data_IF_098803281461
#
_entry.id   IF_098803281461
#
_cell.length_a   1.000
_cell.length_b   1.000
_cell.length_c   1.000
_cell.angle_alpha   90.00
_cell.angle_beta   90.00
_cell.angle_gamma   90.00
#
_symmetry.space_group_name_H-M   'P 1'
#
loop_
_entity.id
_entity.type
_entity.pdbx_description
1 polymer ?
#
# COMPACT_ATOMS: atom_id res chain seq x y z
N UNK A 1 4.40 9.24 24.39
CA UNK A 1 4.48 9.21 22.50
C UNK A 1 5.34 8.11 22.87
N UNK A 2 4.94 6.76 21.42
CA UNK A 2 5.70 5.60 21.16
C UNK A 2 6.81 5.83 20.23
N UNK A 3 8.39 4.92 20.53
CA UNK A 3 9.34 5.05 19.79
C UNK A 3 9.03 4.96 18.48
N UNK A 4 9.49 5.98 17.53
CA UNK A 4 9.39 5.32 15.90
C UNK A 4 9.71 3.58 15.82
N UNK A 5 10.44 2.96 16.15
CA UNK A 5 10.50 1.25 16.30
C UNK A 5 8.93 0.94 16.80
N UNK A 6 8.51 0.95 17.57
CA UNK A 6 7.17 0.76 18.09
C UNK A 6 5.87 1.15 17.38
N UNK A 7 5.83 1.78 16.19
CA UNK A 7 4.73 2.54 15.48
C UNK A 7 3.92 0.91 14.46
N UNK A 8 2.75 0.73 14.20
CA UNK A 8 2.06 -0.28 13.96
C UNK A 8 1.96 0.57 12.42
N UNK A 9 1.53 -0.25 11.32
CA UNK A 9 1.33 0.26 9.99
C UNK A 9 0.52 1.11 9.86
N UNK A 10 -1.10 1.23 10.60
CA UNK A 10 -1.50 2.72 10.67
C UNK A 10 -0.82 3.50 10.92
N UNK A 11 -0.15 3.60 12.01
CA UNK A 11 0.77 4.30 12.91
C UNK A 11 1.72 5.24 12.10
N UNK A 12 2.18 4.31 10.97
CA UNK A 12 3.43 4.57 9.87
C UNK A 12 2.73 5.34 8.39
N UNK A 13 1.95 4.55 8.17
CA UNK A 13 1.18 5.21 7.10
C UNK A 13 0.22 6.35 7.79
N UNK A 14 -0.13 6.42 8.47
CA UNK A 14 -0.88 8.30 8.93
C UNK A 14 0.44 9.57 8.79
N UNK A 15 1.45 9.31 9.67
CA UNK A 15 2.61 9.81 9.65
C UNK A 15 3.10 9.98 7.94
N UNK A 16 2.65 9.34 6.60
CA UNK A 16 3.40 9.42 5.58
C UNK A 16 2.54 9.89 4.81
N UNK A 17 1.32 9.79 4.76
CA UNK A 17 0.23 10.81 5.01
C UNK A 17 0.29 12.41 5.40
N UNK A 18 0.68 12.61 6.39
CA UNK A 18 1.02 13.72 7.43
C UNK A 18 1.51 14.56 6.23
N UNK A 19 2.94 13.62 5.85
CA UNK A 19 4.04 14.43 5.50
C UNK A 19 3.93 14.54 4.31
N UNK A 20 3.15 13.87 3.13
CA UNK A 20 3.40 13.66 1.77
C UNK A 20 1.43 13.49 1.25
N UNK A 21 0.54 14.38 1.44
CA UNK A 21 -0.17 14.46 1.44
C UNK A 21 -0.86 14.43 -0.17
N UNK A 22 0.03 14.64 -1.15
CA UNK A 22 0.09 15.29 -2.48
C UNK A 22 0.72 13.84 -3.08
N UNK A 23 1.22 12.80 -2.65
CA UNK A 23 1.70 11.89 -2.89
C UNK A 23 0.27 10.85 -2.97
N UNK A 24 -0.53 11.03 -2.08
CA UNK A 24 -1.72 9.92 -2.23
C UNK A 24 -2.78 9.75 -3.15
N UNK A 25 -2.92 10.17 -3.47
CA UNK A 25 -3.76 10.06 -5.36
C UNK A 25 -2.98 8.92 -6.59
N UNK A 26 -1.69 9.31 -6.47
CA UNK A 26 -1.18 8.73 -7.69
C UNK A 26 -0.96 7.53 -6.92
N UNK A 27 -0.44 7.23 -5.68
CA UNK A 27 -0.43 6.48 -5.11
C UNK A 27 -1.98 4.72 -4.77
N UNK A 28 -2.87 5.73 -4.62
CA UNK A 28 -4.03 5.25 -4.86
C UNK A 28 -4.47 4.65 -6.28
N UNK A 29 -4.24 5.53 -7.36
CA UNK A 29 -4.04 5.03 -8.79
C UNK A 29 -3.01 3.67 -9.19
N UNK A 30 -2.19 3.90 -8.45
CA UNK A 30 -1.19 2.68 -8.62
C UNK A 30 -1.53 1.19 -7.99
N UNK A 31 -2.02 1.66 -6.66
CA UNK A 31 -2.59 0.33 -6.41
C UNK A 31 -4.07 -0.07 -7.04
N UNK A 32 -4.47 1.02 -7.42
CA UNK A 32 -5.68 0.40 -8.46
C UNK A 32 -4.96 -0.53 -9.63
N UNK A 33 -3.87 0.38 -10.66
CA UNK A 33 -3.78 -0.56 -11.23
C UNK A 33 -2.63 -1.13 -11.47
N UNK A 34 -1.91 -1.80 -9.88
CA UNK A 34 -1.72 -2.89 -9.53
C UNK A 34 -2.57 -4.06 -9.40
N UNK A 35 -3.91 -3.85 -8.59
CA UNK A 35 -4.77 -4.78 -8.56
C UNK A 35 -5.44 -4.93 -9.63
N UNK A 36 -5.74 -4.29 -10.99
CA UNK A 36 -6.29 -4.88 -11.84
C UNK A 36 -5.00 -5.63 -12.51
N UNK A 37 -3.65 -5.35 -12.74
CA UNK A 37 -2.46 -6.10 -13.38
C UNK A 37 -2.68 -7.29 -12.81
N UNK A 38 -2.55 -7.57 -12.12
CA UNK A 38 -2.89 -9.32 -10.77
C UNK A 38 -3.72 -9.91 -11.11
N UNK A 39 -4.97 -9.18 -11.13
CA UNK A 39 -6.53 -9.87 -11.72
C UNK A 39 -6.30 -10.62 -13.18
N UNK A 40 -6.11 -9.60 -14.39
CA UNK A 40 -5.94 -9.55 -15.41
C UNK A 40 -4.82 -11.05 -15.45
N UNK A 41 -3.56 -10.88 -14.92
CA UNK A 41 -2.72 -11.81 -15.25
C UNK A 41 -2.70 -12.94 -14.29
N UNK A 42 -3.23 -13.29 -13.52
CA UNK A 42 -3.61 -14.08 -12.32
C UNK A 42 -2.79 -14.97 -12.21
N UNK A 43 -3.33 -16.41 -13.62
CA UNK A 43 -2.28 -17.89 -14.00
C UNK A 43 -0.59 -17.57 -13.72
N UNK A 44 0.03 -16.30 -13.93
CA UNK A 44 1.34 -16.16 -14.08
C UNK A 44 1.94 -15.28 -12.77
N UNK A 45 0.87 -14.12 -12.02
CA UNK A 45 1.79 -14.02 -10.93
C UNK A 45 1.54 -15.28 -10.28
N UNK A 46 0.58 -16.36 -9.99
CA UNK A 46 0.35 -17.39 -9.22
C UNK A 46 1.47 -18.53 -9.34
N UNK A 47 1.83 -18.76 -10.91
CA UNK A 47 2.88 -20.01 -11.47
C UNK A 47 4.20 -19.43 -10.79
N UNK A 48 4.51 -17.75 -10.62
CA UNK A 48 5.27 -17.19 -10.13
C UNK A 48 5.39 -16.94 -8.09
N UNK A 49 4.38 -17.91 -7.75
CA UNK A 49 4.37 -17.15 -6.28
C UNK A 49 5.44 -18.52 -5.26
N UNK A 50 6.14 -17.36 -4.71
CA UNK A 50 7.38 -17.74 -4.23
C UNK A 50 7.29 -17.09 -2.76
N UNK A 51 6.24 -17.35 -2.03
CA UNK A 51 6.09 -16.95 -0.84
C UNK A 51 5.76 -18.65 0.32
N UNK A 52 6.44 -18.35 1.21
CA UNK A 52 6.37 -19.56 2.24
C UNK A 52 5.74 -19.09 3.46
N UNK A 53 4.90 -17.91 3.96
CA UNK A 53 4.29 -17.41 4.56
C UNK A 53 2.39 -17.80 4.96
N UNK A 54 1.85 -17.39 3.23
CA UNK A 54 1.09 -17.70 2.84
C UNK A 54 0.99 -17.89 1.28
N UNK A 55 -0.46 -18.29 1.11
CA UNK A 55 -0.68 -18.99 -0.63
C UNK A 55 -1.36 -17.35 -1.19
N UNK A 56 -1.31 -18.01 -2.62
CA UNK A 56 -1.71 -17.00 -3.35
C UNK A 56 -3.05 -16.33 -3.41
N UNK A 57 -3.95 -17.40 -3.07
CA UNK A 57 -5.31 -17.26 -3.08
C UNK A 57 -5.77 -16.27 -1.88
N UNK A 58 -4.92 -16.37 -0.49
CA UNK A 58 -5.06 -15.21 0.24
C UNK A 58 -4.65 -14.09 -0.26
N UNK A 59 -3.23 -13.91 -0.87
CA UNK A 59 -2.67 -12.65 -1.45
C UNK A 59 -3.66 -11.96 -2.39
N UNK A 60 -4.38 -13.05 -3.29
CA UNK A 60 -5.47 -12.49 -4.22
C UNK A 60 -6.39 -12.01 -3.23
N UNK A 61 -7.25 -12.05 -2.15
CA UNK A 61 -8.16 -11.47 -1.13
C UNK A 61 -7.73 -10.30 -1.00
N UNK A 62 -6.41 -9.83 -0.32
CA UNK A 62 -5.74 -9.13 0.29
C UNK A 62 -5.79 -7.64 -0.94
N UNK A 63 -5.48 -7.92 -2.39
CA UNK A 63 -5.14 -7.53 -3.58
C UNK A 63 -7.05 -7.18 -4.47
N UNK A 64 -7.76 -7.86 -3.88
CA UNK A 64 -9.56 -7.58 -4.28
C UNK A 64 -9.77 -6.66 -3.45
N UNK A 65 -9.25 -7.04 -1.97
CA UNK A 65 -10.40 -6.01 -0.75
C UNK A 65 -9.77 -4.69 -1.31
N UNK A 66 -8.13 -4.39 -1.26
CA UNK A 66 -7.77 -3.57 -1.71
C UNK A 66 -8.65 -2.43 -3.32
N UNK A 67 -9.07 -3.17 -4.07
CA UNK A 67 -9.20 -2.87 -5.26
C UNK A 67 -10.71 -2.18 -4.63
N UNK A 68 -11.53 -3.34 -3.48
CA UNK A 68 -12.93 -3.26 -3.06
C UNK A 68 -12.93 -1.84 -2.55
N UNK A 69 -11.93 -1.28 -1.64
CA UNK A 69 -11.66 -0.48 -0.69
C UNK A 69 -11.67 1.36 -1.45
N UNK A 70 -10.71 0.57 -2.54
CA UNK A 70 -10.96 2.02 -3.35
C UNK A 70 -11.75 2.00 -4.50
N UNK A 71 -12.91 1.42 -4.76
CA UNK A 71 -13.72 1.38 -5.34
C UNK A 71 -15.02 2.24 -4.51
N UNK A 72 -14.95 1.62 -3.60
CA UNK A 72 -15.68 1.93 -2.21
C UNK A 72 -15.93 3.71 -1.85
N UNK A 73 -14.93 3.48 -2.07
CA UNK A 73 -14.57 5.12 -1.04
C UNK A 73 -13.71 6.05 -1.86
N UNK A 74 -13.26 5.90 -3.40
CA UNK A 74 -12.29 6.97 -4.00
C UNK A 74 -11.57 7.84 -4.05
N UNK A 75 -12.03 9.13 -4.35
CA UNK A 75 -11.39 9.94 -3.95
C UNK A 75 -11.56 10.90 -2.39
N UNK A 76 -12.80 10.29 -1.60
CA UNK A 76 -12.29 10.21 -0.05
C UNK A 76 -11.55 9.59 0.44
N UNK A 77 -10.66 8.93 -0.25
CA UNK A 77 -9.13 8.19 0.29
C UNK A 77 -8.13 9.44 0.05
N UNK A 78 -8.33 10.31 -0.48
CA UNK A 78 -7.12 11.52 -0.83
C UNK A 78 -6.93 12.38 -0.08
N UNK A 79 -8.46 12.71 0.90
CA UNK A 79 -8.11 13.75 1.63
C UNK A 79 -8.50 13.25 3.09
N UNK A 80 -8.86 12.13 3.47
CA UNK A 80 -9.17 11.76 4.77
C UNK A 80 -7.91 10.48 4.91
N UNK A 81 -7.08 11.23 6.11
CA UNK A 81 -6.03 10.50 6.67
C UNK A 81 -6.60 9.48 7.13
N UNK A 82 -7.60 9.42 8.18
CA UNK A 82 -8.09 8.25 9.12
C UNK A 82 -8.74 7.24 8.17
N UNK A 83 -9.67 7.41 7.15
CA UNK A 83 -9.86 6.72 6.60
C UNK A 83 -9.04 5.60 5.44
N UNK A 84 -8.00 6.20 4.79
CA UNK A 84 -6.85 6.14 4.21
C UNK A 84 -6.10 4.95 5.18
N UNK A 85 -5.66 5.35 6.39
CA UNK A 85 -4.59 4.63 6.86
C UNK A 85 -5.50 3.25 7.79
N UNK A 86 -7.23 3.63 7.95
CA UNK A 86 -7.45 2.74 8.77
C UNK A 86 -7.96 1.65 8.02
N UNK A 87 -8.18 1.78 6.80
CA UNK A 87 -8.51 0.71 5.55
C UNK A 87 -7.78 0.08 5.13
N UNK A 88 -6.47 0.99 4.53
CA UNK A 88 -5.79 0.36 3.68
C UNK A 88 -4.50 -0.43 4.59
N UNK A 89 -3.97 0.38 5.86
CA UNK A 89 -2.91 -0.22 6.59
C UNK A 89 -3.44 -0.98 8.27
N UNK A 90 -4.51 -1.54 8.14
CA UNK A 90 -4.66 -1.89 9.47
C UNK A 90 -4.68 -3.73 9.10
N UNK A 91 -4.23 -4.92 9.93
CA UNK A 91 -4.17 -6.03 9.85
C UNK A 91 -3.90 -6.78 8.60
N UNK A 92 -3.45 -7.51 7.87
CA UNK A 92 -3.56 -8.07 6.98
C UNK A 92 -3.63 -7.35 5.83
N UNK A 93 -4.42 -6.28 5.34
CA UNK A 93 -4.25 -5.40 4.59
C UNK A 93 -3.15 -4.35 4.10
N UNK A 94 -2.37 -4.32 5.16
CA UNK A 94 -1.05 -3.64 5.01
C UNK A 94 -0.22 -4.22 4.50
N UNK A 95 -0.36 -5.59 4.09
CA UNK A 95 0.89 -6.26 3.11
C UNK A 95 0.42 -5.72 1.81
N UNK A 96 -0.74 -5.78 1.58
CA UNK A 96 -0.76 -5.44 -0.27
C UNK A 96 -0.38 -4.08 -0.20
N UNK A 97 -1.01 -3.39 1.03
CA UNK A 97 -0.84 -1.53 0.62
C UNK A 97 0.47 -1.54 0.83
N UNK A 98 1.46 -2.15 1.79
CA UNK A 98 3.13 -1.81 1.53
C UNK A 98 3.70 -1.91 0.04
N UNK A 99 3.10 -3.49 -0.31
CA UNK A 99 3.94 -3.38 -1.36
C UNK A 99 3.42 -3.04 -2.58
N UNK A 100 2.14 -2.36 -3.01
CA UNK A 100 2.13 -1.13 -3.60
C UNK A 100 2.50 -0.14 -3.30
N UNK A 101 2.81 0.39 -2.24
CA UNK A 101 3.45 1.78 -1.90
C UNK A 101 5.53 1.43 -2.34
N UNK A 102 5.58 -0.17 -1.95
CA UNK A 102 7.26 -0.20 -2.40
C UNK A 102 7.38 0.15 -4.26
N UNK A 103 6.17 -0.59 -4.57
CA UNK A 103 6.18 -0.71 -6.23
C UNK A 103 5.82 0.87 -6.69
N UNK A 104 5.43 1.70 -6.44
CA UNK A 104 5.27 2.91 -6.24
C UNK A 104 6.29 3.82 -6.20
N UNK A 105 7.31 4.10 -5.18
CA UNK A 105 8.18 4.59 -4.87
C UNK A 105 9.68 4.17 -5.14
N UNK A 106 9.55 2.78 -5.88
CA UNK A 106 10.87 2.66 -6.71
C UNK A 106 10.48 2.95 -8.49
N UNK A 107 8.84 3.28 -8.67
CA UNK A 107 8.99 4.19 -10.00
C UNK A 107 9.49 5.76 -9.59
N UNK A 108 9.06 6.01 -9.01
CA UNK A 108 9.35 7.76 -8.61
C UNK A 108 10.72 8.15 -7.85
N UNK A 109 11.04 7.35 -7.23
CA UNK A 109 12.50 7.70 -6.88
C UNK A 109 13.10 8.78 -6.81
N UNK A 110 13.15 9.16 -8.14
CA UNK A 110 14.15 10.33 -8.36
C UNK A 110 13.23 11.33 -8.77
N UNK A 111 12.00 10.87 -8.45
CA UNK A 111 10.85 12.58 -9.06
C UNK A 111 10.67 13.39 -7.02
N UNK A 112 10.39 12.25 -5.87
CA UNK A 112 10.17 12.74 -4.86
C UNK A 112 11.20 12.14 -3.88
N UNK A 113 12.20 12.31 -4.19
CA UNK A 113 13.61 11.38 -3.06
C UNK A 113 12.99 11.55 -1.96
N UNK A 114 12.60 12.83 -1.20
CA UNK A 114 12.19 12.79 0.17
C UNK A 114 11.21 11.60 0.71
N UNK A 115 10.19 11.67 0.26
CA UNK A 115 9.02 10.72 0.49
C UNK A 115 9.49 9.00 0.44
N UNK A 116 10.24 8.78 -0.53
CA UNK A 116 11.21 7.77 -0.86
C UNK A 116 12.21 7.26 0.26
N UNK A 117 12.70 8.38 1.23
CA UNK A 117 13.42 8.41 2.40
C UNK A 117 12.44 8.10 3.57
N UNK A 118 11.48 8.56 3.41
CA UNK A 118 9.90 8.58 4.04
C UNK A 118 9.65 6.83 4.16
N UNK A 119 9.28 6.50 3.01
CA UNK A 119 9.11 4.98 3.17
C UNK A 119 9.93 4.27 3.78
N UNK A 120 10.83 4.50 3.03
CA UNK A 120 11.97 3.53 3.27
C UNK A 120 12.56 3.65 4.80
N UNK A 121 12.13 4.33 5.80
CA UNK A 121 12.25 4.77 7.05
C UNK A 121 11.47 3.41 8.10
N UNK A 122 9.82 4.03 7.33
CA UNK A 122 9.03 3.74 7.68
C UNK A 122 8.97 1.97 7.60
N UNK A 123 9.37 1.80 6.50
CA UNK A 123 8.73 0.28 5.94
C UNK A 123 9.72 -0.61 5.45
N UNK A 124 10.93 -0.11 5.44
CA UNK A 124 12.18 -1.40 5.36
C UNK A 124 12.58 -2.09 6.93
N UNK A 125 11.81 -3.65 6.74
CA UNK A 125 12.56 -4.13 7.47
C UNK A 125 12.57 -5.20 6.74
#
# INVERSE_FOLDING_TARGET
MKTFKHLNNVEKAKLLFGLFPDEVPAYIETMQGMSLAIEENETEYRAKWDNAFFDFDFWLRLVQHGHDIIKQYGKKLYHNQRLFTDQLFDGYQALYSIHCLRGYTTKRRLENMDFYKAFDLFFSI
#
